data_IF_633669071575
#
_entry.id   IF_633669071575
#
_cell.length_a   1.000
_cell.length_b   1.000
_cell.length_c   1.000
_cell.angle_alpha   90.00
_cell.angle_beta   90.00
_cell.angle_gamma   90.00
#
_symmetry.space_group_name_H-M   'P 1'
#
loop_
_entity.id
_entity.type
_entity.pdbx_description
1 polymer ?
#
# COMPACT_ATOMS: atom_id res chain seq x y z
N UNK A 1 16.78 20.63 -35.04
CA UNK A 1 15.57 20.36 -34.70
C UNK A 1 15.02 21.10 -34.11
N UNK A 2 13.30 20.74 -34.35
CA UNK A 2 12.36 21.77 -33.94
C UNK A 2 11.91 21.65 -32.74
N UNK A 3 11.61 22.99 -32.32
CA UNK A 3 10.76 23.61 -30.89
C UNK A 3 10.07 22.28 -30.26
N UNK A 4 9.70 21.65 -30.55
CA UNK A 4 9.09 20.72 -30.16
C UNK A 4 9.33 19.16 -29.65
N UNK A 5 10.43 18.95 -30.84
CA UNK A 5 11.51 18.05 -30.72
C UNK A 5 12.79 18.32 -29.51
N UNK A 6 12.81 19.56 -29.56
CA UNK A 6 13.93 19.88 -28.15
C UNK A 6 12.92 19.96 -26.57
N UNK A 7 11.48 20.43 -26.68
CA UNK A 7 10.51 20.54 -25.84
C UNK A 7 10.67 18.89 -25.22
N UNK A 8 10.33 18.03 -26.24
CA UNK A 8 10.26 16.77 -26.18
C UNK A 8 10.91 15.89 -25.55
N UNK A 9 12.44 16.51 -25.54
CA UNK A 9 13.75 15.54 -25.44
C UNK A 9 13.98 16.11 -23.97
N UNK A 10 13.56 17.93 -23.76
CA UNK A 10 13.91 17.96 -22.08
C UNK A 10 12.51 17.55 -21.56
N UNK A 11 11.50 17.72 -21.89
CA UNK A 11 10.61 16.75 -20.93
C UNK A 11 10.63 15.07 -20.30
N UNK A 12 10.98 14.04 -21.39
CA UNK A 12 12.04 12.98 -21.72
C UNK A 12 12.65 13.15 -20.36
N UNK A 13 13.80 13.23 -20.63
CA UNK A 13 15.14 13.16 -20.32
C UNK A 13 14.50 13.77 -18.37
N UNK A 14 13.80 14.99 -18.18
CA UNK A 14 13.26 15.33 -16.60
C UNK A 14 12.46 14.28 -16.43
N UNK A 15 11.64 13.48 -16.71
CA UNK A 15 10.76 12.51 -16.49
C UNK A 15 12.28 11.20 -15.75
N UNK A 16 12.82 11.11 -17.23
CA UNK A 16 13.41 9.83 -16.61
C UNK A 16 14.53 10.36 -15.07
N UNK A 17 14.72 11.25 -14.70
CA UNK A 17 15.52 11.65 -13.84
C UNK A 17 14.36 11.47 -12.46
N UNK A 18 13.36 12.18 -12.39
CA UNK A 18 12.02 12.55 -11.71
C UNK A 18 11.70 11.15 -11.06
N UNK A 19 11.56 9.80 -12.04
CA UNK A 19 11.14 8.88 -11.89
C UNK A 19 12.73 8.03 -11.00
N UNK A 20 13.64 8.25 -10.92
CA UNK A 20 14.81 7.38 -10.27
C UNK A 20 14.66 8.22 -9.18
N UNK A 21 14.41 9.28 -8.60
CA UNK A 21 14.16 9.99 -7.74
C UNK A 21 12.88 9.91 -6.96
N UNK A 22 11.93 9.17 -7.46
CA UNK A 22 10.62 8.79 -6.94
C UNK A 22 10.47 7.63 -6.28
N UNK A 23 11.50 6.18 -7.07
CA UNK A 23 11.60 5.25 -6.63
C UNK A 23 12.90 4.82 -5.13
N UNK A 24 13.82 5.82 -5.67
CA UNK A 24 14.30 5.96 -3.92
C UNK A 24 13.98 6.80 -2.91
N UNK A 25 12.91 7.84 -3.44
CA UNK A 25 11.64 8.60 -2.33
C UNK A 25 11.05 7.14 -1.34
N UNK A 26 10.33 6.60 -2.31
CA UNK A 26 9.74 5.37 -2.29
C UNK A 26 10.51 4.21 -1.03
N UNK A 27 11.54 3.63 -1.49
CA UNK A 27 12.22 3.00 -1.42
C UNK A 27 12.90 3.18 0.58
N UNK A 28 13.17 4.65 0.11
CA UNK A 28 13.90 5.12 1.95
C UNK A 28 12.69 5.66 2.41
N UNK A 29 11.49 5.91 2.02
CA UNK A 29 10.09 5.95 2.76
C UNK A 29 9.85 4.60 3.94
N UNK A 30 9.82 3.26 2.80
CA UNK A 30 9.78 2.17 3.13
C UNK A 30 10.45 1.40 4.24
N UNK A 31 11.82 1.97 3.91
CA UNK A 31 12.53 1.31 4.65
C UNK A 31 12.71 1.81 6.39
N UNK A 32 12.40 3.51 6.53
CA UNK A 32 12.14 4.36 7.93
C UNK A 32 10.93 3.81 8.23
N UNK A 33 9.73 3.62 7.36
CA UNK A 33 9.01 2.99 8.36
C UNK A 33 9.13 1.63 8.93
N UNK A 34 10.01 1.12 8.19
CA UNK A 34 10.53 -0.27 8.75
C UNK A 34 10.84 -0.25 10.07
N UNK A 35 11.72 0.67 10.22
CA UNK A 35 12.40 1.07 11.25
C UNK A 35 11.85 1.31 12.10
N UNK A 36 10.83 2.11 12.14
CA UNK A 36 9.45 2.85 13.35
C UNK A 36 9.03 1.66 13.69
N UNK A 37 8.65 0.86 12.68
CA UNK A 37 8.07 -0.69 13.35
C UNK A 37 9.09 -1.50 14.22
N UNK A 38 10.25 -2.05 14.25
CA UNK A 38 11.10 -2.65 14.81
C UNK A 38 11.48 -1.76 16.05
N UNK A 39 11.26 -0.33 15.77
CA UNK A 39 11.67 0.18 17.12
C UNK A 39 11.00 -0.02 17.78
N UNK A 40 9.33 0.47 18.07
CA UNK A 40 8.41 0.18 18.49
C UNK A 40 8.28 -1.50 19.18
N UNK A 41 8.39 -2.26 18.27
CA UNK A 41 8.23 -3.44 18.83
C UNK A 41 9.52 -3.78 19.72
N UNK A 42 10.47 -3.20 19.62
CA UNK A 42 12.07 -3.01 20.70
C UNK A 42 11.37 -2.63 22.14
N UNK A 43 10.44 -1.22 21.85
CA UNK A 43 10.46 -0.37 23.18
C UNK A 43 9.05 -1.70 23.83
N UNK A 44 8.31 -2.19 23.07
CA UNK A 44 7.26 -3.00 23.66
C UNK A 44 7.69 -4.37 24.41
N UNK A 45 8.86 -4.94 23.68
CA UNK A 45 9.77 -5.77 24.63
C UNK A 45 10.29 -5.41 25.80
N UNK A 46 10.84 -4.10 25.95
CA UNK A 46 11.33 -3.34 26.65
C UNK A 46 10.73 -3.33 28.12
N UNK A 47 9.42 -2.86 27.79
CA UNK A 47 8.39 -2.61 28.42
C UNK A 47 7.96 -3.77 29.49
N UNK A 48 7.98 -4.97 28.30
CA UNK A 48 7.22 -6.19 28.94
C UNK A 48 8.03 -6.78 30.06
N UNK A 49 9.64 -6.47 29.63
CA UNK A 49 10.25 -6.77 30.58
C UNK A 49 10.71 -5.89 31.84
N UNK A 50 10.68 -4.38 31.48
CA UNK A 50 10.61 -4.00 32.63
C UNK A 50 9.13 -4.13 34.07
N UNK A 51 7.97 -4.91 33.92
CA UNK A 51 6.95 -5.26 34.33
C UNK A 51 7.18 -6.38 34.90
N UNK A 52 7.82 -7.32 34.37
CA UNK A 52 8.01 -8.90 34.87
C UNK A 52 9.00 -9.05 36.07
N UNK A 53 8.38 -9.68 36.84
CA UNK A 53 8.81 -10.16 37.95
C UNK A 53 10.41 -10.71 37.85
N UNK A 54 11.04 -11.36 39.00
CA UNK A 54 12.94 -11.86 39.00
C UNK A 54 12.86 -13.27 38.38
N UNK A 55 11.39 -13.41 38.06
CA UNK A 55 11.67 -15.10 36.78
C UNK A 55 11.21 -14.60 35.81
N UNK A 56 10.66 -13.93 35.36
CA UNK A 56 10.47 -13.27 34.00
C UNK A 56 9.08 -13.17 33.89
N UNK A 57 7.96 -13.54 34.90
CA UNK A 57 6.28 -13.52 34.67
C UNK A 57 5.79 -12.01 34.97
N UNK A 58 5.10 -11.93 34.24
CA UNK A 58 4.15 -10.47 34.48
C UNK A 58 3.43 -11.23 34.58
N UNK A 59 2.93 -10.23 36.03
CA UNK A 59 1.88 -10.52 37.16
C UNK A 59 0.53 -9.60 36.34
N UNK A 60 -0.45 -10.09 36.79
CA UNK A 60 -2.15 -9.64 36.49
C UNK A 60 -2.08 -8.22 37.70
N UNK A 61 -1.23 -7.52 38.62
CA UNK A 61 -1.12 -6.39 39.20
C UNK A 61 -0.58 -5.76 38.48
N UNK A 62 0.45 -5.75 37.30
CA UNK A 62 1.00 -5.20 36.45
C UNK A 62 0.21 -5.03 35.29
N UNK A 63 -1.16 -5.57 35.16
CA UNK A 63 -1.24 -5.32 33.65
C UNK A 63 -2.01 -4.51 33.12
N UNK A 64 -2.48 -3.21 34.17
CA UNK A 64 -3.40 -1.97 33.66
C UNK A 64 -2.12 -1.15 33.47
N UNK A 65 -1.06 -1.07 34.52
CA UNK A 65 -0.06 -0.06 34.31
C UNK A 65 1.17 -0.35 32.79
N UNK A 66 1.37 -1.77 32.84
CA UNK A 66 2.21 -2.35 31.11
C UNK A 66 1.31 -1.73 30.40
N UNK A 67 -0.20 -2.36 29.94
CA UNK A 67 -1.51 -1.76 29.32
C UNK A 67 -1.21 -0.07 28.84
N UNK A 68 -1.12 0.45 29.51
CA UNK A 68 -0.51 1.98 29.57
C UNK A 68 0.03 2.31 28.77
N UNK A 69 1.49 1.66 29.34
CA UNK A 69 2.76 1.71 28.41
C UNK A 69 2.43 1.27 27.14
N UNK A 70 2.29 0.23 27.11
CA UNK A 70 2.35 -0.47 25.55
C UNK A 70 1.35 0.61 24.49
N UNK A 71 0.01 1.21 25.15
CA UNK A 71 -0.53 2.19 24.29
C UNK A 71 0.16 3.92 23.74
N UNK A 72 0.94 3.45 24.31
CA UNK A 72 1.80 4.63 24.53
C UNK A 72 2.67 4.63 23.42
N UNK A 73 3.41 4.02 23.39
CA UNK A 73 4.35 3.08 22.54
C UNK A 73 3.99 2.95 21.16
N UNK A 74 3.06 2.63 21.10
CA UNK A 74 1.90 1.88 19.87
C UNK A 74 1.39 3.61 19.18
N UNK A 75 0.89 4.30 19.86
CA UNK A 75 0.46 5.74 19.94
C UNK A 75 1.52 6.40 19.37
N UNK A 76 3.04 6.56 19.57
CA UNK A 76 4.77 7.28 19.10
C UNK A 76 4.32 6.36 17.71
N UNK A 77 4.15 5.25 17.64
CA UNK A 77 4.46 4.64 16.37
C UNK A 77 3.53 5.61 15.59
N UNK A 78 2.19 5.46 15.43
CA UNK A 78 1.53 5.78 14.72
C UNK A 78 1.34 7.42 14.56
N UNK A 79 1.77 7.79 15.33
CA UNK A 79 2.66 9.65 15.04
C UNK A 79 3.69 9.94 14.01
N UNK A 80 4.58 8.83 14.19
CA UNK A 80 5.61 8.81 13.45
C UNK A 80 5.47 8.39 11.73
N UNK A 81 4.34 7.28 11.88
CA UNK A 81 4.39 7.30 10.61
C UNK A 81 3.30 7.91 9.84
N UNK A 82 2.24 8.32 10.49
CA UNK A 82 1.59 9.62 10.25
C UNK A 82 2.50 10.99 9.97
N UNK A 83 3.58 11.17 10.21
CA UNK A 83 4.34 12.02 10.18
C UNK A 83 5.28 12.09 8.44
N UNK A 84 5.64 10.43 8.66
CA UNK A 84 6.55 10.23 7.44
C UNK A 84 5.57 9.92 6.32
N UNK A 85 4.54 9.51 6.32
CA UNK A 85 3.96 9.78 5.18
C UNK A 85 3.40 10.89 4.59
N UNK A 86 3.22 11.75 5.61
CA UNK A 86 2.55 13.40 5.31
C UNK A 86 3.80 13.91 4.61
N UNK A 87 4.85 13.81 4.86
CA UNK A 87 6.14 14.26 4.34
C UNK A 87 6.51 13.85 2.96
N UNK A 88 6.50 12.21 2.69
CA UNK A 88 6.83 11.94 1.90
C UNK A 88 5.71 11.85 0.86
N UNK A 89 4.33 12.11 0.78
CA UNK A 89 3.48 12.66 -0.04
C UNK A 89 3.86 14.01 -0.25
N UNK A 90 4.00 14.66 -0.12
CA UNK A 90 4.81 16.10 -0.75
C UNK A 90 5.80 15.77 -1.09
N UNK A 91 6.90 15.31 -0.56
CA UNK A 91 7.81 15.03 -1.72
C UNK A 91 7.64 14.35 -3.18
N UNK A 92 6.93 13.06 -3.08
CA UNK A 92 6.58 12.40 -3.94
C UNK A 92 5.44 13.33 -5.10
N UNK A 93 4.98 14.57 -4.42
CA UNK A 93 4.15 14.89 -5.34
C UNK A 93 4.95 16.11 -6.38
N UNK A 94 5.74 16.12 -5.48
CA UNK A 94 6.96 17.35 -6.06
C UNK A 94 7.92 16.83 -6.85
N UNK A 95 8.05 15.89 -7.25
CA UNK A 95 8.78 14.89 -7.24
C UNK A 95 8.85 15.08 -8.98
N UNK A 96 7.25 14.33 -8.57
CA UNK A 96 6.04 14.20 -9.91
C UNK A 96 5.91 15.27 -11.19
N UNK A 97 5.88 17.20 -10.33
CA UNK A 97 5.95 17.91 -10.93
C UNK A 97 7.42 18.60 -11.68
N UNK A 98 8.67 18.00 -11.29
CA UNK A 98 9.77 17.92 -11.86
C UNK A 98 9.75 17.94 -13.12
N UNK A 99 9.36 17.08 -14.11
CA UNK A 99 9.64 16.86 -15.46
C UNK A 99 8.90 18.44 -16.66
N UNK A 100 7.97 19.16 -15.56
CA UNK A 100 8.02 20.50 -16.35
C UNK A 100 8.28 21.78 -16.06
N UNK A 101 9.54 21.88 -15.00
CA UNK A 101 9.66 23.21 -14.43
C UNK A 101 10.37 24.07 -15.18
N UNK A 102 10.97 23.44 -16.41
CA UNK A 102 11.57 24.17 -17.40
C UNK A 102 10.71 24.67 -18.24
N UNK A 103 9.24 24.55 -17.76
CA UNK A 103 7.95 25.25 -19.26
C UNK A 103 6.60 25.40 -17.88
N UNK A 104 6.58 25.62 -17.05
CA UNK A 104 5.99 25.95 -15.84
C UNK A 104 6.42 26.79 -15.15
N UNK A 105 5.63 28.19 -14.57
CA UNK A 105 6.11 29.05 -13.21
C UNK A 105 6.49 28.87 -12.29
N UNK A 106 6.93 28.44 -11.49
CA UNK A 106 7.96 27.63 -10.33
C UNK A 106 6.27 27.69 -9.39
N UNK A 107 5.81 28.83 -9.13
CA UNK A 107 4.30 29.19 -8.29
C UNK A 107 3.45 28.13 -8.57
N UNK A 108 3.24 27.74 -9.84
CA UNK A 108 2.05 27.15 -10.44
C UNK A 108 2.74 25.43 -10.23
N UNK A 109 4.04 25.05 -10.12
CA UNK A 109 4.64 23.63 -9.79
C UNK A 109 4.43 23.45 -8.39
N UNK A 110 4.91 24.44 -7.35
CA UNK A 110 4.47 24.25 -6.04
C UNK A 110 2.83 23.76 -5.61
N UNK A 111 2.33 24.84 -6.53
CA UNK A 111 0.45 24.58 -5.89
C UNK A 111 -0.16 23.79 -6.70
N UNK A 112 0.58 23.11 -7.58
CA UNK A 112 0.07 21.89 -8.20
C UNK A 112 0.17 20.83 -7.39
N UNK A 113 1.38 20.45 -6.76
CA UNK A 113 2.45 19.32 -5.63
C UNK A 113 1.18 19.82 -4.81
N UNK A 114 0.88 21.12 -3.68
CA UNK A 114 0.26 20.88 -2.56
C UNK A 114 -1.02 20.71 -2.70
N UNK A 115 -1.80 21.05 -4.01
CA UNK A 115 -3.16 20.73 -4.43
C UNK A 115 -3.17 19.27 -4.42
N UNK A 116 -2.33 18.32 -4.88
CA UNK A 116 -2.31 16.95 -5.43
C UNK A 116 -1.90 16.09 -3.74
N UNK A 117 -1.07 16.62 -3.10
CA UNK A 117 -1.45 16.01 -1.45
C UNK A 117 -2.13 16.70 -1.02
N UNK A 118 -3.37 17.42 -1.23
CA UNK A 118 -4.48 17.79 -0.20
C UNK A 118 -5.47 16.75 -0.84
N UNK A 119 -5.57 16.59 -2.36
CA UNK A 119 -6.76 15.67 -3.02
C UNK A 119 -6.09 14.37 -2.00
N UNK A 120 -4.62 13.66 -1.90
CA UNK A 120 -4.43 12.62 -2.04
C UNK A 120 -5.14 11.95 -0.82
N UNK A 121 -5.10 13.16 0.59
CA UNK A 121 -5.22 13.30 1.66
C UNK A 121 -6.97 13.02 2.11
N UNK A 122 -7.61 13.60 1.23
CA UNK A 122 -8.88 13.49 1.59
C UNK A 122 -9.77 12.76 0.55
N UNK A 123 -8.53 11.85 -1.01
CA UNK A 123 -9.68 11.62 -2.00
C UNK A 123 -10.62 9.74 -0.85
N UNK A 124 -11.67 9.41 -1.06
CA UNK A 124 -12.08 8.73 -0.79
C UNK A 124 -12.05 7.40 -1.82
N UNK A 125 -11.75 6.43 -1.53
CA UNK A 125 -12.04 5.41 -2.18
C UNK A 125 -13.37 4.54 -2.22
N UNK A 126 -13.30 3.43 -3.33
CA UNK A 126 -15.11 2.63 -3.47
C UNK A 126 -15.37 2.38 -2.48
N UNK A 127 -14.67 2.00 -1.35
CA UNK A 127 -15.15 1.57 0.07
C UNK A 127 -15.20 2.84 1.01
N UNK A 128 -15.28 3.77 1.12
CA UNK A 128 -15.93 5.20 1.49
C UNK A 128 -14.93 5.80 2.47
N UNK A 129 -13.48 4.85 2.46
CA UNK A 129 -12.44 5.43 2.93
C UNK A 129 -11.66 6.16 2.67
N UNK A 130 -11.19 7.11 3.65
CA UNK A 130 -10.10 8.63 3.13
C UNK A 130 -8.82 7.72 3.76
N UNK A 131 -7.55 8.31 3.44
CA UNK A 131 -6.40 8.30 3.91
C UNK A 131 -6.11 7.93 5.76
N UNK A 132 -6.80 8.74 6.57
CA UNK A 132 -6.87 9.16 7.97
C UNK A 132 -7.80 7.77 8.15
N UNK A 133 -9.09 7.22 7.26
CA UNK A 133 -9.31 5.94 8.16
C UNK A 133 -8.75 4.92 8.02
N UNK A 134 -7.88 4.57 6.60
CA UNK A 134 -7.04 3.41 6.56
C UNK A 134 -5.44 3.41 7.48
N UNK A 135 -5.29 4.60 7.86
CA UNK A 135 -4.16 4.80 8.77
C UNK A 135 -4.65 4.48 10.16
N UNK A 136 -5.84 5.05 10.61
CA UNK A 136 -6.46 4.46 11.93
C UNK A 136 -6.90 2.81 12.20
N UNK A 137 -7.12 2.27 11.15
CA UNK A 137 -7.74 1.21 11.06
C UNK A 137 -6.25 0.15 10.99
N UNK A 138 -5.07 0.37 10.69
CA UNK A 138 -4.62 -0.13 10.30
C UNK A 138 -3.72 -0.25 12.00
N UNK A 139 -3.25 1.38 12.42
CA UNK A 139 -3.19 1.39 13.68
C UNK A 139 -3.97 0.62 14.79
N UNK A 140 -5.15 0.84 15.19
CA UNK A 140 -6.07 0.12 16.01
C UNK A 140 -6.00 -1.15 15.59
N UNK A 141 -6.33 -1.84 14.86
CA UNK A 141 -6.37 -3.50 14.61
C UNK A 141 -4.64 -3.50 15.09
N UNK A 142 -3.62 -3.22 14.58
CA UNK A 142 -2.26 -3.39 15.42
C UNK A 142 -2.42 -3.34 16.93
N UNK A 143 -2.99 -2.06 17.73
CA UNK A 143 -2.94 -2.28 19.05
C UNK A 143 -3.97 -2.94 19.88
N UNK A 144 -4.67 -3.32 19.05
CA UNK A 144 -5.83 -4.15 19.78
C UNK A 144 -5.24 -6.05 19.30
N UNK A 145 -4.45 -6.06 18.20
CA UNK A 145 -3.81 -7.28 18.28
C UNK A 145 -2.69 -7.45 19.54
N UNK A 146 -1.83 -6.45 19.52
CA UNK A 146 -0.77 -6.70 20.69
C UNK A 146 -1.59 -6.85 22.49
N UNK A 147 -2.05 -5.68 22.20
CA UNK A 147 -2.88 -5.45 23.76
C UNK A 147 -3.84 -7.11 23.57
N UNK A 148 -4.10 -7.56 23.50
CA UNK A 148 -4.77 -9.15 23.38
C UNK A 148 -3.91 -10.04 23.32
N UNK A 149 -2.88 -10.13 22.84
CA UNK A 149 -1.87 -11.24 22.69
C UNK A 149 -0.97 -10.98 24.10
N UNK A 150 -1.16 -10.13 24.39
CA UNK A 150 -0.68 -9.90 25.79
C UNK A 150 -1.52 -9.58 27.07
N UNK A 151 -2.74 -9.55 27.20
CA UNK A 151 -3.65 -9.68 28.17
C UNK A 151 -4.30 -10.73 28.39
N UNK A 152 -4.25 -11.98 27.26
CA UNK A 152 -4.33 -13.24 27.40
C UNK A 152 -3.60 -14.32 27.96
N UNK A 153 -2.18 -13.38 27.40
CA UNK A 153 -1.27 -14.35 28.10
C UNK A 153 -0.99 -14.24 29.63
N UNK A 154 -1.45 -12.90 30.20
CA UNK A 154 -1.29 -12.65 31.30
C UNK A 154 -2.44 -13.58 32.58
N UNK A 155 -3.39 -12.68 31.63
CA UNK A 155 -4.38 -13.43 32.69
C UNK A 155 -4.72 -14.84 32.60
N UNK A 156 -4.48 -15.66 31.52
CA UNK A 156 -3.83 -17.29 31.52
C UNK A 156 -3.17 -17.52 32.37
N UNK A 157 -1.51 -16.79 32.00
CA UNK A 157 -0.98 -17.50 33.23
C UNK A 157 -1.01 -16.76 34.88
N UNK A 158 -1.33 -16.06 34.79
CA UNK A 158 -2.29 -16.12 36.24
C UNK A 158 -3.36 -17.03 37.02
N UNK A 159 -4.26 -17.28 36.41
CA UNK A 159 -4.72 -18.63 36.31
C UNK A 159 -4.19 -19.67 36.93
N UNK A 160 -3.21 -19.77 35.73
CA UNK A 160 -2.50 -21.21 36.42
C UNK A 160 -1.66 -21.27 37.27
N UNK A 161 -0.77 -20.08 37.70
CA UNK A 161 -0.06 -20.02 38.66
C UNK A 161 -1.15 -20.37 39.75
N UNK A 162 -2.47 -19.40 39.61
CA UNK A 162 -3.09 -20.16 41.13
C UNK A 162 -3.72 -21.33 41.29
N UNK A 163 -3.37 -21.97 40.33
CA UNK A 163 -3.80 -23.45 40.18
C UNK A 163 -2.92 -24.55 40.43
N UNK A 164 -1.56 -23.93 39.96
CA UNK A 164 -0.33 -24.83 40.36
C UNK A 164 0.05 -24.48 41.63
N UNK A 165 -0.37 -23.38 42.46
CA UNK A 165 -0.22 -23.59 43.98
C UNK A 165 -0.95 -23.64 44.62
N UNK A 166 -2.18 -24.14 44.24
CA UNK A 166 -3.61 -24.97 45.05
C UNK A 166 -3.13 -26.46 45.17
N UNK A 167 -2.37 -26.79 43.33
CA UNK A 167 -1.92 -28.41 43.55
C UNK A 167 -0.89 -28.97 44.61
N UNK A 168 0.13 -27.72 44.50
CA UNK A 168 1.51 -27.76 45.58
C UNK A 168 0.70 -27.54 47.11
N UNK A 169 -0.08 -26.81 47.06
CA UNK A 169 -0.49 -26.93 48.38
C UNK A 169 -1.33 -28.06 49.37
N UNK A 170 -1.84 -28.91 47.98
CA UNK A 170 -2.57 -30.20 48.29
C UNK A 170 -1.01 -31.07 47.92
N UNK A 171 -0.56 -31.01 47.70
CA UNK A 171 0.44 -32.07 48.19
C UNK A 171 0.84 -32.87 46.77
N UNK A 172 0.15 -32.12 45.48
CA UNK A 172 0.20 -32.59 43.92
C UNK A 172 1.05 -32.00 42.93
N UNK A 173 1.42 -32.28 41.85
CA UNK A 173 2.40 -31.82 41.20
C UNK A 173 1.31 -31.11 40.01
N UNK A 174 2.14 -29.70 39.80
CA UNK A 174 1.46 -29.15 38.47
C UNK A 174 2.04 -30.07 37.04
N UNK A 175 1.20 -30.11 36.40
CA UNK A 175 0.86 -31.08 35.04
C UNK A 175 1.40 -29.79 33.86
N UNK A 176 2.09 -30.48 33.08
CA UNK A 176 2.52 -29.79 31.97
C UNK A 176 1.82 -28.52 31.34
N UNK A 177 0.80 -28.87 31.33
CA UNK A 177 -0.25 -27.92 30.75
C UNK A 177 0.04 -26.58 31.74
N UNK A 178 -0.17 -26.35 32.55
CA UNK A 178 -0.29 -25.72 33.86
C UNK A 178 0.96 -25.12 34.20
N UNK A 179 2.10 -25.57 33.97
CA UNK A 179 3.62 -25.13 34.02
C UNK A 179 3.57 -24.31 32.49
N UNK A 180 2.84 -24.76 31.25
CA UNK A 180 3.02 -24.04 30.54
C UNK A 180 2.06 -22.89 29.81
N UNK A 181 1.17 -22.50 30.50
CA UNK A 181 0.33 -21.40 30.68
C UNK A 181 0.52 -20.43 31.99
N UNK A 182 1.67 -21.23 33.00
CA UNK A 182 2.07 -19.95 33.22
C UNK A 182 3.37 -19.18 32.57
N UNK A 183 4.61 -19.84 32.17
CA UNK A 183 5.46 -19.67 31.37
C UNK A 183 4.95 -18.69 30.23
N UNK A 184 3.81 -18.84 29.41
CA UNK A 184 3.16 -17.70 28.53
C UNK A 184 3.04 -16.31 28.71
N UNK A 185 3.07 -16.66 30.12
CA UNK A 185 2.98 -15.46 31.12
C UNK A 185 4.49 -14.76 31.22
N UNK A 186 5.36 -15.19 30.50
CA UNK A 186 7.12 -14.37 30.46
C UNK A 186 6.78 -13.47 29.36
N UNK A 187 7.77 -12.30 29.67
CA UNK A 187 8.44 -11.30 28.46
C UNK A 187 8.32 -11.62 27.55
N UNK A 188 9.56 -13.07 27.89
CA UNK A 188 9.97 -13.57 26.40
C UNK A 188 9.37 -14.21 25.37
N UNK A 189 8.21 -15.12 26.24
CA UNK A 189 7.22 -15.87 26.04
C UNK A 189 6.41 -14.77 24.88
N UNK A 190 5.82 -14.03 25.50
CA UNK A 190 4.73 -12.83 24.89
C UNK A 190 5.54 -12.39 23.61
N UNK A 191 7.36 -11.52 24.29
CA UNK A 191 7.91 -11.31 22.79
C UNK A 191 8.25 -11.69 21.81
N UNK A 192 8.39 -13.14 21.58
CA UNK A 192 8.62 -14.29 20.82
C UNK A 192 7.05 -13.92 19.95
N UNK A 193 6.20 -14.38 20.38
CA UNK A 193 4.81 -13.97 19.93
C UNK A 193 4.43 -12.65 19.05
N UNK A 194 4.62 -11.50 19.88
CA UNK A 194 4.58 -10.45 18.89
C UNK A 194 5.89 -10.38 17.65
N UNK A 195 6.94 -10.93 18.03
CA UNK A 195 7.67 -11.17 16.98
C UNK A 195 7.54 -11.97 15.83
N UNK A 196 7.42 -12.60 15.91
CA UNK A 196 6.04 -14.17 15.22
C UNK A 196 5.18 -13.02 14.21
N UNK A 197 4.31 -12.35 15.13
CA UNK A 197 3.13 -11.92 14.60
C UNK A 197 3.44 -10.63 13.57
N UNK A 198 4.48 -9.09 13.72
CA UNK A 198 4.66 -8.95 13.11
C UNK A 198 5.76 -9.60 11.48
N UNK A 199 6.21 -10.65 11.59
CA UNK A 199 6.60 -11.49 10.47
C UNK A 199 5.39 -11.48 9.03
N UNK A 200 4.27 -11.64 9.88
CA UNK A 200 2.85 -12.15 8.85
C UNK A 200 2.63 -11.09 7.48
N UNK A 201 2.36 -11.60 7.04
CA UNK A 201 2.00 -10.68 5.59
C UNK A 201 0.74 -9.83 5.95
N UNK A 202 -0.12 -10.18 6.47
CA UNK A 202 -1.51 -9.80 7.75
C UNK A 202 -0.68 -8.67 8.61
N UNK A 203 0.77 -8.56 8.82
CA UNK A 203 0.58 -7.94 10.30
C UNK A 203 0.73 -6.43 9.72
N UNK A 204 0.67 -5.27 10.60
CA UNK A 204 0.54 -3.71 10.64
C UNK A 204 1.34 -2.99 9.68
N UNK A 205 2.55 -3.80 9.46
CA UNK A 205 3.81 -2.54 8.91
C UNK A 205 3.32 -3.31 6.84
N UNK A 206 3.46 -4.45 6.82
CA UNK A 206 3.01 -4.77 5.80
C UNK A 206 1.65 -4.16 4.89
N UNK A 207 0.65 -4.28 5.93
CA UNK A 207 -0.28 -3.07 5.27
C UNK A 207 -0.02 -1.80 5.43
N UNK A 208 0.95 -0.74 6.03
CA UNK A 208 1.20 0.54 6.11
C UNK A 208 1.82 0.20 4.87
N UNK A 209 2.63 -0.55 4.30
CA UNK A 209 3.83 -0.59 3.51
C UNK A 209 2.90 -0.45 1.92
N UNK A 210 1.78 -1.34 1.98
CA UNK A 210 1.59 -1.46 0.89
C UNK A 210 0.12 -0.29 0.58
N UNK A 211 0.26 0.35 1.85
CA UNK A 211 -0.79 1.56 2.11
C UNK A 211 0.21 3.09 1.56
N UNK A 212 1.61 3.22 2.39
CA UNK A 212 2.10 4.00 1.78
C UNK A 212 2.62 3.92 -0.03
N UNK A 213 3.16 2.81 -0.42
CA UNK A 213 3.33 2.44 -1.83
C UNK A 213 2.18 2.78 -2.59
N UNK A 214 0.67 2.60 -2.59
CA UNK A 214 0.19 3.17 -3.07
C UNK A 214 -0.68 4.79 -2.83
N UNK A 215 -0.10 5.74 -1.70
CA UNK A 215 -0.66 6.97 -2.25
C UNK A 215 0.61 7.41 -2.20
N UNK A 216 2.03 7.10 -2.30
CA UNK A 216 3.08 8.23 -3.03
C UNK A 216 2.98 7.99 -4.30
N UNK A 217 2.77 6.89 -4.72
CA UNK A 217 2.67 6.44 -6.72
C UNK A 217 0.92 7.08 -7.05
N UNK A 218 0.46 7.22 -6.14
CA UNK A 218 -0.96 8.49 -6.50
C UNK A 218 -0.69 9.81 -6.49
N UNK A 219 0.18 10.30 -5.49
CA UNK A 219 0.65 11.45 -5.51
C UNK A 219 1.73 11.90 -6.57
N UNK A 220 2.74 11.17 -6.82
CA UNK A 220 3.48 11.04 -7.94
C UNK A 220 2.86 11.37 -9.44
N UNK A 221 2.19 10.47 -9.80
CA UNK A 221 1.54 10.28 -10.78
C UNK A 221 0.45 11.45 -11.10
N UNK A 222 -0.15 11.94 -10.47
CA UNK A 222 -1.46 12.59 -10.07
C UNK A 222 -1.06 13.90 -10.41
N UNK A 223 0.18 14.35 -9.70
CA UNK A 223 0.93 15.71 -9.99
C UNK A 223 1.52 15.71 -11.41
N UNK A 224 2.20 14.73 -11.62
CA UNK A 224 2.60 14.99 -13.05
C UNK A 224 1.62 14.81 -14.10
N UNK A 225 0.46 14.17 -14.12
CA UNK A 225 -0.86 14.46 -15.03
C UNK A 225 -1.31 15.73 -15.00
N UNK A 226 -1.29 16.28 -13.72
CA UNK A 226 -1.52 17.48 -13.48
C UNK A 226 -0.74 18.97 -14.47
N UNK A 227 0.21 18.33 -14.28
CA UNK A 227 1.68 18.99 -15.15
C UNK A 227 1.71 19.42 -16.21
N UNK A 228 0.90 18.47 -17.25
CA UNK A 228 0.34 18.62 -18.52
C UNK A 228 -1.15 18.74 -18.49
N UNK A 229 -2.00 19.54 -17.89
CA UNK A 229 -2.92 19.62 -17.94
C UNK A 229 -3.40 20.80 -19.50
N UNK A 230 -2.68 21.71 -19.24
CA UNK A 230 -3.02 22.64 -20.03
C UNK A 230 -1.70 22.65 -21.37
N UNK A 231 -1.22 21.80 -21.63
CA UNK A 231 -0.22 21.21 -22.90
C UNK A 231 -0.83 20.60 -23.85
N UNK A 232 -0.86 21.93 -24.88
CA UNK A 232 -1.45 21.15 -25.99
C UNK A 232 -0.62 20.69 -26.93
N UNK A 233 0.68 20.31 -26.66
CA UNK A 233 1.61 19.41 -27.60
C UNK A 233 1.45 18.07 -26.82
N UNK A 234 0.51 17.46 -25.87
CA UNK A 234 0.29 16.56 -24.99
C UNK A 234 -0.58 16.15 -25.21
N UNK A 235 -0.32 14.94 -25.43
CA UNK A 235 -2.57 14.23 -26.10
C UNK A 235 -2.95 13.61 -24.96
N UNK A 236 -1.90 13.15 -23.93
CA UNK A 236 -2.12 12.38 -22.57
C UNK A 236 -0.65 11.62 -22.29
N UNK A 237 -1.17 10.91 -21.36
CA UNK A 237 -0.25 10.03 -20.93
C UNK A 237 -0.29 8.46 -21.45
N UNK A 238 0.94 7.86 -21.43
CA UNK A 238 0.57 6.25 -21.72
C UNK A 238 1.32 6.00 -19.91
N UNK A 239 0.15 4.76 -20.03
CA UNK A 239 0.56 3.53 -18.63
C UNK A 239 2.09 3.03 -18.76
N UNK A 240 3.29 3.04 -18.12
CA UNK A 240 4.12 2.02 -18.13
C UNK A 240 3.97 0.86 -17.21
N UNK A 241 5.08 -0.53 -17.39
CA UNK A 241 5.05 -1.34 -16.11
C UNK A 241 6.20 -0.87 -15.76
N UNK A 242 6.23 -0.90 -14.32
CA UNK A 242 7.66 -1.28 -13.51
C UNK A 242 8.73 -2.22 -14.43
N UNK A 243 9.73 -1.62 -14.61
CA UNK A 243 10.60 -3.08 -14.78
C UNK A 243 10.73 -3.97 -13.99
N UNK A 244 10.11 -4.05 -12.36
CA UNK A 244 9.66 -4.85 -11.59
C UNK A 244 8.37 -5.38 -11.30
N UNK A 245 7.89 -5.74 -12.35
CA UNK A 245 6.28 -5.61 -12.07
C UNK A 245 6.20 -7.18 -12.02
N UNK A 246 5.95 -7.85 -10.76
CA UNK A 246 6.25 -9.26 -10.71
C UNK A 246 5.77 -10.01 -11.28
N UNK A 247 4.24 -9.96 -11.94
CA UNK A 247 3.53 -11.15 -12.23
C UNK A 247 2.36 -10.61 -12.67
N UNK A 248 1.95 -11.00 -13.94
CA UNK A 248 0.62 -10.51 -15.12
C UNK A 248 -0.45 -10.44 -14.02
N UNK A 249 -0.96 -9.13 -14.17
CA UNK A 249 -1.94 -8.37 -13.69
C UNK A 249 -2.60 -6.72 -14.52
N UNK A 250 -3.93 -6.90 -14.14
CA UNK A 250 -4.73 -5.59 -14.35
C UNK A 250 -3.53 -4.19 -15.12
N UNK A 251 -2.45 -4.30 -14.43
CA UNK A 251 -1.58 -3.31 -14.73
C UNK A 251 -0.80 -3.44 -16.75
N UNK A 252 -0.97 -5.00 -17.00
CA UNK A 252 -0.15 -5.61 -18.38
C UNK A 252 -1.61 -5.27 -19.45
N UNK A 253 -2.37 -5.52 -18.88
CA UNK A 253 -3.58 -4.42 -19.75
C UNK A 253 -3.60 -3.05 -19.87
N UNK A 254 -3.45 -2.72 -19.28
CA UNK A 254 -3.51 -1.05 -18.84
C UNK A 254 -2.22 -0.33 -19.84
N UNK A 255 -1.16 -1.30 -19.87
CA UNK A 255 0.16 -0.52 -20.47
C UNK A 255 -0.44 -1.60 -22.04
N UNK A 256 -1.00 -2.13 -22.55
CA UNK A 256 -0.63 -2.77 -23.87
C UNK A 256 -2.04 -2.54 -24.58
N UNK A 257 -3.41 -2.47 -24.05
CA UNK A 257 -4.30 -1.78 -24.92
C UNK A 257 -4.49 -0.54 -25.88
N UNK A 258 -4.61 -0.40 -26.64
CA UNK A 258 -4.72 0.79 -27.23
C UNK A 258 -6.56 1.05 -27.26
N UNK A 259 -6.73 1.73 -26.34
CA UNK A 259 -8.30 1.50 -25.95
C UNK A 259 -8.96 3.10 -26.65
N UNK A 260 -7.85 4.01 -26.89
CA UNK A 260 -8.51 5.17 -27.07
C UNK A 260 -7.70 5.48 -29.19
N UNK A 261 -7.32 4.60 -29.35
CA UNK A 261 -6.38 4.75 -30.97
C UNK A 261 -5.50 6.15 -30.81
N UNK A 262 -4.67 6.69 -29.35
CA UNK A 262 -3.52 7.35 -29.27
C UNK A 262 -2.09 6.18 -29.41
N UNK A 263 -2.32 5.13 -29.65
CA UNK A 263 -1.50 4.40 -29.56
C UNK A 263 -1.28 3.01 -28.01
N UNK A 264 -0.35 1.81 -27.94
CA UNK A 264 -0.98 1.47 -26.72
C UNK A 264 -0.43 1.86 -25.35
N UNK A 265 -1.48 1.65 -24.25
CA UNK A 265 -1.52 1.89 -23.18
C UNK A 265 -1.46 3.51 -23.13
N UNK A 266 -1.83 4.36 -24.69
CA UNK A 266 -1.64 5.41 -24.19
C UNK A 266 -3.23 6.62 -23.94
N UNK A 267 -3.73 7.05 -22.89
CA UNK A 267 -4.81 7.35 -22.33
C UNK A 267 -4.71 9.40 -22.30
N UNK A 268 -6.39 9.75 -22.92
CA UNK A 268 -6.04 10.83 -22.95
C UNK A 268 -5.74 11.43 -22.00
N UNK A 269 -5.84 13.00 -21.50
CA UNK A 269 -5.59 13.24 -20.24
C UNK A 269 -6.57 13.10 -19.54
N UNK A 270 -6.62 12.82 -18.22
CA UNK A 270 -7.34 12.60 -16.84
C UNK A 270 -8.60 11.06 -17.37
N UNK A 271 -8.12 10.39 -18.36
CA UNK A 271 -8.41 9.24 -17.99
C UNK A 271 -7.85 7.88 -18.07
N UNK A 272 -6.37 8.28 -17.48
CA UNK A 272 -5.27 6.97 -17.23
C UNK A 272 -5.66 6.36 -15.97
N UNK A 273 -5.54 5.26 -15.96
CA UNK A 273 -6.64 4.53 -14.94
C UNK A 273 -5.34 4.34 -13.69
N UNK A 274 -5.02 5.21 -13.12
CA UNK A 274 -4.35 5.66 -12.16
C UNK A 274 -4.77 5.64 -10.99
N UNK A 275 -4.18 4.93 -10.23
CA UNK A 275 -3.20 4.32 -9.74
C UNK A 275 -3.84 2.86 -10.61
N UNK A 276 -3.29 1.89 -10.52
CA UNK A 276 -4.33 0.64 -11.39
C UNK A 276 -4.61 0.14 -10.13
N UNK A 277 -4.19 -0.63 -9.43
CA UNK A 277 -4.20 -1.25 -7.99
C UNK A 277 -3.19 -0.99 -6.63
N UNK A 278 -3.40 -1.49 -5.12
CA UNK A 278 -3.05 -1.25 -4.00
C UNK A 278 -1.78 -1.94 -4.69
N UNK A 279 -0.61 -1.45 -4.01
CA UNK A 279 1.22 -1.85 -3.67
C UNK A 279 1.62 -1.69 -5.64
N UNK A 280 0.83 -1.53 -6.46
CA UNK A 280 1.33 -0.83 -7.82
C UNK A 280 2.34 0.21 -7.63
N UNK A 281 3.66 -0.71 -8.95
CA UNK A 281 5.03 0.05 -9.18
C UNK A 281 5.12 0.77 -10.63
N UNK A 282 3.88 0.99 -11.28
CA UNK A 282 3.53 1.08 -12.28
C UNK A 282 4.07 2.96 -12.35
N UNK A 283 4.30 3.21 -13.70
CA UNK A 283 4.38 5.38 -13.72
C UNK A 283 3.93 5.90 -15.15
N UNK A 284 3.82 6.58 -15.15
CA UNK A 284 2.87 7.54 -16.18
C UNK A 284 4.00 7.99 -16.89
N UNK A 285 4.04 7.89 -18.37
CA UNK A 285 5.11 9.09 -19.39
C UNK A 285 4.16 10.13 -20.25
N UNK A 286 4.83 11.12 -20.28
CA UNK A 286 3.79 12.02 -21.68
C UNK A 286 3.96 11.83 -22.80
N UNK A 287 3.05 11.93 -23.76
CA UNK A 287 2.68 11.57 -24.81
C UNK A 287 2.19 12.49 -25.76
N UNK A 288 3.01 13.09 -26.72
CA UNK A 288 3.06 13.74 -27.86
C UNK A 288 2.48 13.95 -28.94
N UNK A 289 1.59 15.35 -29.06
CA UNK A 289 0.67 15.12 -30.43
C UNK A 289 1.37 14.26 -31.58
N UNK A 290 2.54 15.19 -31.94
CA UNK A 290 3.40 14.13 -33.19
C UNK A 290 3.75 11.91 -32.54
N UNK A 291 3.45 12.13 -31.47
CA UNK A 291 4.10 10.65 -31.62
C UNK A 291 2.85 9.88 -31.58
N UNK A 292 1.61 10.12 -31.95
CA UNK A 292 0.38 9.53 -32.69
C UNK A 292 0.79 8.94 -34.14
N UNK A 293 0.38 8.01 -34.52
CA UNK A 293 0.45 7.65 -35.73
C UNK A 293 -1.02 6.94 -36.02
N UNK A 294 -0.89 7.68 -37.65
CA UNK A 294 -2.14 6.65 -38.21
C UNK A 294 -2.86 5.47 -38.11
N UNK A 295 -1.79 4.26 -37.82
CA UNK A 295 -2.02 3.27 -37.49
C UNK A 295 -2.69 2.77 -35.92
N UNK A 296 -1.95 3.77 -35.04
CA UNK A 296 -2.66 3.78 -33.74
C UNK A 296 -3.72 3.79 -33.53
N UNK A 297 -4.60 5.12 -34.64
CA UNK A 297 -5.66 5.35 -34.87
C UNK A 297 -6.21 4.41 -35.24
N UNK A 298 -6.03 3.41 -36.18
CA UNK A 298 -6.89 2.33 -37.42
C UNK A 298 -6.83 1.13 -36.21
N UNK A 299 -5.73 0.88 -35.16
CA UNK A 299 -5.98 -0.16 -34.20
C UNK A 299 -6.99 -0.06 -33.25
N UNK A 300 -7.49 0.63 -32.81
CA UNK A 300 -8.12 1.02 -32.10
C UNK A 300 -8.76 -0.66 -31.62
N UNK A 301 -9.04 -0.70 -30.23
CA UNK A 301 -9.48 -1.62 -29.87
C UNK A 301 -10.08 -1.89 -28.35
N UNK A 302 -11.06 -2.44 -27.99
CA UNK A 302 -11.83 -2.47 -26.66
C UNK A 302 -11.16 -3.49 -25.68
N UNK A 303 -11.10 -3.18 -24.30
CA UNK A 303 -10.27 -4.29 -23.51
C UNK A 303 -10.73 -5.49 -23.52
N UNK A 304 -12.24 -5.94 -23.53
CA UNK A 304 -13.04 -7.38 -24.00
C UNK A 304 -11.83 -7.66 -24.93
N UNK A 305 -12.00 -6.70 -26.25
CA UNK A 305 -11.53 -7.07 -27.64
C UNK A 305 -9.95 -7.73 -27.55
N UNK A 306 -9.16 -6.68 -26.35
CA UNK A 306 -7.63 -6.92 -26.06
C UNK A 306 -7.61 -8.21 -25.48
N UNK A 307 -8.55 -8.70 -24.29
CA UNK A 307 -8.32 -9.87 -23.24
C UNK A 307 -9.01 -11.17 -24.05
N UNK A 308 -9.67 -11.06 -25.40
CA UNK A 308 -10.16 -12.25 -25.76
C UNK A 308 -8.69 -12.99 -26.88
N UNK A 309 -8.45 -11.93 -27.56
CA UNK A 309 -6.91 -11.88 -27.73
C UNK A 309 -5.72 -12.27 -26.84
N UNK A 310 -5.78 -12.46 -26.28
CA UNK A 310 -4.67 -13.23 -25.03
C UNK A 310 -4.86 -14.52 -24.91
N UNK A 311 -3.42 -14.91 -24.44
CA UNK A 311 -3.41 -16.92 -23.85
C UNK A 311 -4.47 -16.28 -22.47
N UNK A 312 -4.32 -17.61 -22.32
CA UNK A 312 -5.44 -18.43 -20.84
C UNK A 312 -4.49 -17.67 -19.80
N UNK A 313 -3.20 -17.39 -19.35
CA UNK A 313 -2.69 -17.36 -18.38
C UNK A 313 -2.68 -15.77 -18.16
N UNK A 314 -2.17 -15.15 -19.46
CA UNK A 314 -2.33 -13.67 -19.10
C UNK A 314 -4.33 -12.91 -19.08
N UNK A 315 -5.15 -13.68 -19.13
CA UNK A 315 -6.67 -13.36 -19.03
C UNK A 315 -6.88 -13.82 -17.62
N UNK A 316 -6.39 -15.25 -17.21
CA UNK A 316 -6.18 -15.30 -15.50
C UNK A 316 -5.50 -14.31 -14.77
N UNK A 317 -4.14 -14.11 -15.14
CA UNK A 317 -3.61 -12.93 -14.74
C UNK A 317 -4.12 -11.78 -13.94
N UNK A 318 -4.87 -11.08 -15.74
CA UNK A 318 -6.03 -9.66 -15.64
C UNK A 318 -7.13 -9.72 -14.87
N UNK A 319 -7.98 -10.95 -14.86
CA UNK A 319 -9.29 -11.00 -14.22
C UNK A 319 -9.81 -11.95 -13.36
N UNK A 320 -8.66 -12.38 -12.43
CA UNK A 320 -8.61 -14.06 -11.98
C UNK A 320 -9.79 -14.98 -12.53
N UNK A 321 -9.97 -16.35 -12.33
CA UNK A 321 -10.60 -17.39 -13.02
C UNK A 321 -12.13 -16.73 -13.15
N UNK A 322 -12.79 -16.61 -12.56
CA UNK A 322 -14.22 -16.08 -12.26
C UNK A 322 -14.44 -15.23 -13.17
N UNK A 323 -13.77 -14.24 -13.52
CA UNK A 323 -14.02 -13.31 -14.49
C UNK A 323 -13.69 -13.71 -16.04
N UNK A 324 -12.53 -14.57 -15.94
CA UNK A 324 -12.36 -14.73 -17.27
C UNK A 324 -13.21 -16.16 -17.65
N UNK A 325 -14.00 -16.96 -16.98
CA UNK A 325 -14.82 -18.04 -16.94
C UNK A 325 -15.72 -17.13 -17.86
N UNK A 326 -16.25 -15.91 -16.97
CA UNK A 326 -17.63 -14.84 -17.72
C UNK A 326 -17.15 -14.43 -19.29
N UNK A 327 -15.51 -14.42 -19.14
CA UNK A 327 -15.05 -13.65 -20.50
C UNK A 327 -15.41 -14.67 -21.78
N UNK A 328 -15.16 -16.21 -21.38
CA UNK A 328 -15.08 -17.02 -21.98
C UNK A 328 -16.45 -17.69 -22.28
N UNK A 329 -17.48 -17.07 -21.49
CA UNK A 329 -18.87 -17.25 -21.84
C UNK A 329 -19.54 -16.28 -22.44
N UNK A 330 -18.58 -14.82 -23.21
CA UNK A 330 -19.80 -13.93 -23.80
C UNK A 330 -20.49 -12.84 -22.69
N UNK A 331 -19.86 -13.26 -21.24
CA UNK A 331 -20.85 -12.84 -20.81
C UNK A 331 -20.16 -11.20 -19.87
N UNK A 332 -19.03 -11.36 -19.96
CA UNK A 332 -18.39 -10.16 -19.08
C UNK A 332 -18.30 -8.61 -19.86
N UNK A 333 -18.51 -7.89 -19.38
CA UNK A 333 -18.68 -6.36 -19.97
C UNK A 333 -17.50 -5.60 -19.77
N UNK A 334 -16.96 -4.49 -20.03
CA UNK A 334 -16.17 -3.88 -19.65
C UNK A 334 -15.88 -3.28 -18.17
N UNK A 335 -17.39 -2.68 -18.10
CA UNK A 335 -17.73 -1.84 -16.62
C UNK A 335 -17.13 -3.04 -15.57
N UNK A 336 -17.28 -4.45 -16.21
CA UNK A 336 -17.23 -5.43 -15.02
C UNK A 336 -16.15 -5.85 -14.58
N UNK A 337 -14.44 -5.48 -15.57
CA UNK A 337 -13.96 -5.48 -14.97
C UNK A 337 -13.09 -5.51 -13.47
N UNK A 338 -13.44 -4.25 -13.57
CA UNK A 338 -13.27 -3.73 -11.76
C UNK A 338 -14.04 -4.26 -10.96
N UNK A 339 -15.15 -4.67 -11.18
CA UNK A 339 -16.30 -5.22 -10.47
C UNK A 339 -15.75 -5.87 -9.61
N UNK A 340 -15.88 -5.95 -7.73
CA UNK A 340 -15.66 -7.61 -6.77
C UNK A 340 -16.61 -8.18 -7.74
N UNK A 341 -15.94 -9.25 -7.35
CA UNK A 341 -15.94 -11.00 -7.81
C UNK A 341 -17.29 -11.12 -7.02
N UNK A 342 -17.50 -11.01 -5.97
CA UNK A 342 -18.94 -11.07 -5.12
C UNK A 342 -19.97 -10.41 -5.63
N UNK A 343 -19.64 -9.62 -6.25
CA UNK A 343 -20.90 -8.59 -6.71
C UNK A 343 -21.42 -9.15 -7.66
N UNK A 344 -20.41 -9.87 -9.00
CA UNK A 344 -20.30 -10.78 -10.12
C UNK A 344 -21.29 -12.14 -9.36
N UNK A 345 -20.75 -12.62 -9.18
CA UNK A 345 -21.31 -14.12 -8.49
C UNK A 345 -23.02 -13.89 -7.97
N UNK A 346 -23.23 -12.50 -7.24
CA UNK A 346 -24.99 -12.22 -6.96
C UNK A 346 -25.52 -11.96 -8.17
N UNK A 347 -25.13 -11.51 -9.22
CA UNK A 347 -25.59 -11.65 -10.40
C UNK A 347 -26.00 -12.91 -11.53
N UNK A 348 -24.86 -13.65 -11.26
CA UNK A 348 -24.44 -14.50 -12.92
C UNK A 348 -24.62 -15.81 -12.11
N UNK A 349 -24.54 -16.12 -10.94
CA UNK A 349 -24.56 -17.20 -9.97
C UNK A 349 -26.12 -18.06 -9.38
#
# INVERSE_FOLDING_TARGET
MSELSRKKAIIKRAQALALKEYFALDLSALAELQSYYESSLEEVISILLFYADSIGIIRLQQLSALRTDIERALNNLASLQTELLNRSLLASANTGVKPFLSHSVAQSALDIAQRTTRFVKQFTQDDGLQLSDRLWIINDNNKNKVLRAINSAVIQGHSASEAAASLVSNNELPTKEIKNKVNNASAEKIGNVLKAQGKDEGAAYWQARRLFRTELNRAHGIAFQNSLEDDDDIIGTRFMLSPNHPRVDICDMHASVNRFGLGRGVYPKGKNPWPAHPNTLSYVEAVFTDEVTDEDRATKQDRIEWLSNQSGNIRIGVLGVYKNNLLQNDLLKETMIRSKVKALKNRFG
#
